data_IF_375579284989
#
_entry.id   IF_375579284989
#
_cell.length_a   1.000
_cell.length_b   1.000
_cell.length_c   1.000
_cell.angle_alpha   90.00
_cell.angle_beta   90.00
_cell.angle_gamma   90.00
#
_symmetry.space_group_name_H-M   'P 1'
#
loop_
_entity.id
_entity.type
_entity.pdbx_description
1 polymer ?
#
# COMPACT_ATOMS: atom_id res chain seq x y z
N UNK A 1 20.34 2.06 -41.01
CA UNK A 1 18.73 1.71 -40.58
C UNK A 1 18.93 0.31 -39.67
N UNK A 2 19.19 0.36 -38.75
CA UNK A 2 19.75 -0.67 -37.73
C UNK A 2 18.87 -0.53 -36.26
N UNK A 3 18.04 -1.43 -36.48
CA UNK A 3 16.61 -1.50 -35.15
C UNK A 3 17.30 -2.11 -34.19
N UNK A 4 16.61 -1.57 -33.05
CA UNK A 4 17.12 -1.60 -31.46
C UNK A 4 16.04 -2.25 -30.84
N UNK A 5 15.44 -3.39 -30.75
CA UNK A 5 14.52 -4.35 -30.42
C UNK A 5 15.08 -4.43 -29.24
N UNK A 6 14.97 -3.70 -27.99
CA UNK A 6 15.17 -4.11 -26.46
C UNK A 6 14.04 -4.76 -26.01
N UNK A 7 13.96 -5.71 -25.44
CA UNK A 7 13.36 -6.90 -24.49
C UNK A 7 13.11 -6.89 -23.33
N UNK A 8 11.78 -6.13 -23.30
CA UNK A 8 11.76 -5.81 -21.62
C UNK A 8 11.38 -7.65 -21.16
N UNK A 9 12.19 -7.66 -20.55
CA UNK A 9 12.02 -9.30 -19.22
C UNK A 9 11.47 -8.54 -18.03
N UNK A 10 9.62 -9.16 -18.04
CA UNK A 10 9.22 -9.17 -17.02
C UNK A 10 9.79 -10.09 -15.68
N UNK A 11 9.86 -8.76 -14.74
CA UNK A 11 10.75 -9.41 -13.42
C UNK A 11 9.55 -9.81 -12.81
N UNK A 12 9.10 -11.21 -12.66
CA UNK A 12 7.85 -11.84 -11.92
C UNK A 12 8.16 -11.25 -10.08
N UNK A 13 7.99 -10.59 -9.62
CA UNK A 13 8.50 -10.07 -8.11
C UNK A 13 7.08 -11.07 -7.28
N UNK A 14 7.39 -12.38 -6.70
CA UNK A 14 6.73 -12.94 -5.75
C UNK A 14 6.86 -12.52 -4.64
N UNK A 15 5.70 -12.29 -4.28
CA UNK A 15 4.94 -11.58 -3.00
C UNK A 15 5.23 -12.22 -2.13
N UNK A 16 6.36 -11.98 -1.25
CA UNK A 16 6.38 -12.88 -0.03
C UNK A 16 5.91 -12.26 1.34
N UNK A 17 4.84 -13.09 1.58
CA UNK A 17 4.37 -12.48 3.13
C UNK A 17 4.90 -12.56 4.30
N UNK A 18 5.89 -11.54 4.61
CA UNK A 18 7.04 -11.79 5.66
C UNK A 18 5.53 -11.87 7.28
N UNK A 19 5.65 -12.42 7.80
CA UNK A 19 5.23 -12.16 9.19
C UNK A 19 6.04 -11.42 10.19
N UNK A 20 5.82 -10.25 9.65
CA UNK A 20 7.71 -9.34 10.51
C UNK A 20 7.23 -9.34 11.87
N UNK A 21 8.06 -9.97 12.56
CA UNK A 21 8.34 -9.65 14.12
C UNK A 21 8.18 -8.01 14.58
N UNK A 22 8.33 -7.00 14.17
CA UNK A 22 8.60 -5.27 13.65
C UNK A 22 6.73 -4.86 14.13
N UNK A 23 5.93 -5.08 14.35
CA UNK A 23 4.50 -5.12 14.15
C UNK A 23 3.72 -4.79 12.54
N UNK A 24 2.54 -4.23 12.69
CA UNK A 24 1.74 -4.38 11.50
C UNK A 24 2.62 -2.85 10.58
N UNK A 25 3.04 -3.20 9.43
CA UNK A 25 3.98 -2.02 8.41
C UNK A 25 2.81 -1.60 7.85
N UNK A 26 2.31 -0.48 7.77
CA UNK A 26 1.55 0.60 7.00
C UNK A 26 1.63 1.78 5.91
N UNK A 27 1.68 2.21 5.07
CA UNK A 27 2.00 3.37 4.22
C UNK A 27 0.54 4.28 4.35
N UNK A 28 1.06 5.40 4.90
CA UNK A 28 0.83 7.16 4.92
C UNK A 28 0.40 7.88 3.41
N UNK A 29 -0.83 7.79 2.79
CA UNK A 29 -0.80 9.15 1.87
C UNK A 29 -0.23 10.30 2.63
N UNK A 30 0.67 10.77 1.94
CA UNK A 30 0.97 12.31 2.45
C UNK A 30 0.59 13.28 1.65
N UNK A 31 0.45 13.25 0.31
CA UNK A 31 0.20 14.30 -0.19
C UNK A 31 -1.06 13.84 -1.44
N UNK A 32 -2.42 13.80 -1.46
CA UNK A 32 -3.80 13.66 -1.71
C UNK A 32 -3.48 14.23 -3.21
N UNK A 33 -3.53 15.93 -2.79
CA UNK A 33 -3.41 16.77 -4.03
C UNK A 33 -2.09 15.96 -5.15
N UNK A 34 -0.69 15.65 -4.67
CA UNK A 34 -0.13 14.88 -5.87
C UNK A 34 -0.96 14.15 -6.61
N UNK A 35 -1.78 12.91 -6.00
CA UNK A 35 -2.29 11.79 -6.22
C UNK A 35 -3.15 12.51 -7.20
N UNK A 36 -4.00 13.27 -7.28
CA UNK A 36 -4.90 13.49 -7.92
C UNK A 36 -4.03 14.27 -8.84
N UNK A 37 -2.98 15.16 -9.15
CA UNK A 37 -2.91 15.39 -10.29
C UNK A 37 -2.18 14.49 -11.32
N UNK A 38 -1.21 13.75 -10.42
CA UNK A 38 -0.69 12.79 -11.62
C UNK A 38 -1.85 12.09 -12.15
N UNK A 39 -2.91 11.63 -11.66
CA UNK A 39 -3.91 10.93 -11.81
C UNK A 39 -4.74 12.33 -13.63
N UNK A 40 -4.89 13.21 -12.95
CA UNK A 40 -5.15 14.12 -14.31
C UNK A 40 -4.16 14.24 -15.27
N UNK A 41 -3.11 14.09 -15.03
CA UNK A 41 -1.77 14.65 -16.21
C UNK A 41 -1.54 13.04 -16.97
N UNK A 42 -1.59 12.06 -16.18
CA UNK A 42 -1.77 10.73 -16.65
C UNK A 42 -3.03 9.77 -17.19
N UNK A 43 -4.57 10.63 -16.75
CA UNK A 43 -5.76 10.57 -17.30
C UNK A 43 -6.31 9.09 -17.20
N UNK A 44 -5.59 8.39 -15.68
CA UNK A 44 -5.91 7.44 -14.98
C UNK A 44 -7.15 7.43 -14.15
N UNK A 45 -7.86 6.61 -14.52
CA UNK A 45 -9.09 6.89 -13.60
C UNK A 45 -9.05 5.99 -12.50
N UNK A 46 -10.06 6.60 -11.08
CA UNK A 46 -10.15 5.68 -9.73
C UNK A 46 -9.93 3.95 -9.77
N UNK A 47 -11.14 4.00 -10.76
CA UNK A 47 -11.30 2.28 -11.47
C UNK A 47 -10.22 1.85 -11.70
N UNK A 48 -9.59 2.27 -12.48
CA UNK A 48 -7.65 1.44 -12.81
C UNK A 48 -6.91 1.77 -11.86
N UNK A 49 -6.80 2.73 -11.30
CA UNK A 49 -6.06 2.44 -9.96
C UNK A 49 -5.99 1.51 -8.68
N UNK A 50 -7.63 1.67 -8.50
CA UNK A 50 -7.72 0.60 -7.72
C UNK A 50 -7.50 -1.13 -8.42
N UNK A 51 -8.18 -1.62 -9.62
CA UNK A 51 -7.48 -2.19 -10.02
C UNK A 51 -5.91 -2.97 -10.02
N UNK A 52 -5.16 -2.32 -10.13
CA UNK A 52 -3.72 -1.74 -10.42
C UNK A 52 -3.42 -2.13 -9.10
N UNK A 53 -3.75 -1.59 -7.67
CA UNK A 53 -3.76 -1.67 -6.36
C UNK A 53 -3.94 -3.20 -5.62
N UNK A 54 -4.91 -3.89 -6.76
CA UNK A 54 -5.32 -5.19 -6.46
C UNK A 54 -6.81 -4.91 -5.50
N UNK A 55 -7.20 -3.76 -5.86
CA UNK A 55 -8.57 -4.26 -5.41
C UNK A 55 -9.77 -4.68 -5.72
N UNK A 56 -10.62 -5.36 -5.36
CA UNK A 56 -11.86 -5.68 -6.22
C UNK A 56 -12.67 -4.75 -6.04
N UNK A 57 -12.88 -3.78 -5.25
CA UNK A 57 -13.45 -2.63 -5.12
C UNK A 57 -13.48 -1.45 -5.20
N UNK A 58 -13.40 0.04 -6.10
CA UNK A 58 -12.97 0.87 -6.24
C UNK A 58 -13.71 1.85 -5.09
N UNK A 59 -14.12 1.69 -4.12
CA UNK A 59 -14.61 2.30 -2.93
C UNK A 59 -13.58 2.68 -2.08
N UNK A 60 -12.22 1.62 -1.57
CA UNK A 60 -11.51 1.97 -1.05
C UNK A 60 -10.40 3.20 -2.06
N UNK A 61 -10.25 3.05 -2.54
CA UNK A 61 -9.62 4.36 -3.75
C UNK A 61 -10.61 5.47 -3.43
N UNK A 62 -11.60 5.15 -3.66
CA UNK A 62 -12.73 6.46 -3.70
C UNK A 62 -12.36 7.42 -2.34
N UNK A 63 -12.42 6.15 -1.62
CA UNK A 63 -12.20 6.68 -0.10
C UNK A 63 -10.63 7.84 0.17
N UNK A 64 -9.37 6.83 -0.08
CA UNK A 64 -8.67 7.64 -0.21
C UNK A 64 -8.10 8.77 -1.51
N UNK A 65 -8.85 9.18 -2.62
CA UNK A 65 -8.95 10.03 -3.14
C UNK A 65 -9.91 11.35 -2.88
N UNK A 66 -10.89 10.92 -1.85
CA UNK A 66 -11.72 11.80 -1.16
C UNK A 66 -11.36 12.44 0.04
N UNK A 67 -10.43 11.26 0.88
CA UNK A 67 -9.49 11.73 2.40
C UNK A 67 -9.91 11.24 3.40
N UNK A 68 -11.43 10.65 3.06
CA UNK A 68 -11.96 9.43 4.21
C UNK A 68 -10.93 8.97 4.89
N UNK A 69 -10.10 8.15 4.04
CA UNK A 69 -8.77 7.36 4.25
C UNK A 69 -7.55 7.63 4.35
N UNK A 70 -6.54 7.59 4.03
CA UNK A 70 -5.53 8.07 4.27
C UNK A 70 -4.51 7.31 4.47
N UNK A 71 -4.73 5.49 5.09
CA UNK A 71 -3.51 4.73 5.42
C UNK A 71 -4.00 3.41 4.02
N UNK A 72 -3.20 2.65 3.81
CA UNK A 72 -2.92 1.81 2.74
C UNK A 72 -2.23 0.37 3.38
N UNK A 73 -2.45 -0.20 3.37
CA UNK A 73 -1.38 -1.83 3.02
C UNK A 73 -0.14 -1.50 2.31
N UNK A 74 1.33 -1.86 2.34
CA UNK A 74 2.53 -1.33 1.60
C UNK A 74 2.40 -2.19 -0.05
N UNK A 75 1.99 -3.13 -0.31
CA UNK A 75 1.63 -3.83 -1.37
C UNK A 75 0.87 -3.06 -2.50
N UNK A 76 -0.36 -2.62 -1.89
CA UNK A 76 -1.57 -1.70 -2.75
C UNK A 76 -0.31 -0.37 -2.86
N UNK A 77 -0.03 0.07 -2.16
CA UNK A 77 1.07 1.52 -2.18
C UNK A 77 2.13 1.31 -3.38
N UNK A 78 3.08 0.41 -3.46
CA UNK A 78 3.80 0.06 -3.89
C UNK A 78 3.37 -0.13 -5.42
N UNK A 79 2.25 -0.88 -5.55
CA UNK A 79 2.16 -1.33 -6.86
C UNK A 79 1.23 0.02 -7.55
N UNK A 80 0.56 0.73 -6.86
CA UNK A 80 0.67 2.45 -6.83
C UNK A 80 1.40 3.36 -7.75
N UNK A 81 2.41 3.29 -6.69
CA UNK A 81 3.67 4.53 -7.15
C UNK A 81 3.84 3.05 -8.52
N UNK A 82 4.83 2.59 -8.13
CA UNK A 82 5.52 1.71 -9.55
C UNK A 82 4.21 1.71 -11.00
N UNK A 83 3.06 1.66 -10.75
CA UNK A 83 2.30 2.30 -11.84
C UNK A 83 2.28 3.73 -12.43
N UNK A 84 1.93 4.27 -11.64
CA UNK A 84 2.64 5.99 -11.66
C UNK A 84 3.63 5.90 -11.92
N UNK A 85 4.71 5.74 -11.85
CA UNK A 85 6.16 6.06 -12.70
C UNK A 85 6.36 7.18 -11.19
N UNK A 86 6.13 7.10 -9.75
CA UNK A 86 6.84 8.22 -9.00
C UNK A 86 7.35 6.93 -7.88
N UNK A 87 8.09 7.64 -7.00
CA UNK A 87 8.77 7.49 -6.03
C UNK A 87 7.83 6.92 -4.82
N UNK A 88 8.37 5.75 -4.30
CA UNK A 88 7.13 5.42 -3.04
C UNK A 88 6.98 6.95 -2.15
N UNK A 89 8.57 7.29 -1.81
CA UNK A 89 8.35 8.03 -0.70
C UNK A 89 7.78 9.75 -1.05
N UNK A 90 7.52 9.82 -2.20
CA UNK A 90 7.39 10.99 -2.92
C UNK A 90 5.15 11.25 -2.53
N UNK A 91 4.67 10.04 -2.75
CA UNK A 91 3.33 9.69 -2.54
C UNK A 91 2.86 9.35 -1.24
N UNK A 92 3.58 8.50 -0.83
CA UNK A 92 3.40 7.67 0.44
C UNK A 92 4.43 7.84 1.02
N UNK A 93 4.09 7.24 3.38
CA UNK A 93 5.20 7.98 4.16
C UNK A 93 4.76 6.35 4.70
N UNK A 94 6.35 5.73 4.99
CA UNK A 94 6.21 4.27 5.72
C UNK A 94 5.82 4.79 7.02
N UNK A 95 4.94 4.00 7.82
CA UNK A 95 5.21 3.82 9.25
C UNK A 95 5.14 2.36 9.67
N UNK A 96 5.66 2.29 10.91
CA UNK A 96 5.81 0.74 11.34
C UNK A 96 5.14 1.30 12.77
N UNK A 97 4.56 0.33 13.20
CA UNK A 97 3.98 0.71 14.25
C UNK A 97 4.23 -1.29 15.39
N UNK A 98 5.25 -1.08 16.19
CA UNK A 98 5.19 -1.67 17.13
C UNK A 98 4.09 -2.41 17.51
N UNK A 99 3.70 -3.63 17.87
CA UNK A 99 2.87 -4.03 18.53
C UNK A 99 3.70 -4.07 19.99
N UNK A 100 3.06 -3.25 21.05
CA UNK A 100 3.61 -3.45 22.31
C UNK A 100 2.24 -4.77 22.48
N UNK A 101 2.52 -6.03 22.20
CA UNK A 101 2.13 -6.91 23.07
C UNK A 101 2.01 -6.85 24.60
N UNK A 102 0.62 -6.25 24.92
CA UNK A 102 0.49 -6.24 26.05
C UNK A 102 0.16 -7.83 26.62
N UNK A 103 0.78 -8.72 27.53
CA UNK A 103 0.98 -10.14 27.48
C UNK A 103 -0.58 -9.79 28.82
N UNK A 104 -1.67 -10.07 28.27
CA UNK A 104 -2.52 -10.40 29.27
C UNK A 104 -2.34 -11.97 30.02
N UNK A 105 -2.02 -11.18 31.08
CA UNK A 105 -2.16 -11.87 32.28
C UNK A 105 -3.10 -12.60 32.52
N UNK A 106 -3.22 -14.02 32.03
CA UNK A 106 -4.31 -14.67 32.75
C UNK A 106 -4.35 -14.80 33.85
N UNK A 107 -4.23 -14.00 34.89
CA UNK A 107 -4.84 -14.36 36.17
C UNK A 107 -5.43 -15.41 36.82
N UNK A 108 -4.87 -16.73 37.35
CA UNK A 108 -5.74 -17.44 37.39
C UNK A 108 -6.55 -17.46 38.33
N UNK A 109 -7.45 -17.29 38.64
CA UNK A 109 -8.02 -16.97 39.96
C UNK A 109 -8.76 -18.60 40.58
N UNK A 110 -7.67 -19.43 41.48
CA UNK A 110 -7.49 -20.55 42.14
C UNK A 110 -8.78 -20.27 43.14
N UNK A 111 -9.80 -21.40 42.86
CA UNK A 111 -10.79 -21.25 43.71
C UNK A 111 -10.06 -22.66 44.71
N UNK A 112 -9.85 -21.72 45.97
CA UNK A 112 -9.53 -22.58 47.04
C UNK A 112 -10.64 -23.47 47.61
N UNK A 113 -10.81 -24.49 47.84
CA UNK A 113 -11.70 -25.45 48.41
C UNK A 113 -12.22 -25.33 49.75
#
# INVERSE_FOLDING_TARGET
MIYWTLGRKAITVKVVKFPSPLGDLWMKLKDRKKLLTIMEIQEVSRRELARVAGWHSHSYMNRLCNGDVDTLQPEPALRIAKFLGVGVDDLFLTKVEEKIEHSDMKTGRKKVA
#
